data_IF_531053540365
#
_entry.id   IF_531053540365
#
_cell.length_a   1.000
_cell.length_b   1.000
_cell.length_c   1.000
_cell.angle_alpha   90.00
_cell.angle_beta   90.00
_cell.angle_gamma   90.00
#
_symmetry.space_group_name_H-M   'P 1'
#
loop_
_entity.id
_entity.type
_entity.pdbx_description
1 polymer ?
#
# COMPACT_ATOMS: atom_id res chain seq x y z
N UNK A 1 -22.18 -0.18 11.43
CA UNK A 1 -20.90 0.27 11.04
C UNK A 1 -20.95 1.02 9.97
N UNK A 2 -20.97 2.46 10.10
CA UNK A 2 -21.26 3.28 8.86
C UNK A 2 -19.86 3.74 8.38
N UNK A 3 -18.85 3.49 7.63
CA UNK A 3 -17.68 4.01 7.02
C UNK A 3 -18.70 5.67 6.43
N UNK A 4 -17.96 6.84 7.64
CA UNK A 4 -18.22 7.81 7.23
C UNK A 4 -17.58 8.39 5.53
N UNK A 5 -18.16 9.01 4.76
CA UNK A 5 -18.33 8.44 3.28
C UNK A 5 -17.10 10.26 3.30
N UNK A 6 -15.72 10.20 2.39
CA UNK A 6 -15.06 11.53 2.81
C UNK A 6 -15.34 12.48 2.16
N UNK A 7 -15.66 13.39 3.04
CA UNK A 7 -15.87 15.35 2.93
C UNK A 7 -15.08 15.56 1.83
N UNK A 8 -15.24 15.57 0.75
CA UNK A 8 -15.04 16.23 -0.47
C UNK A 8 -14.39 17.48 -0.07
N UNK A 9 -13.13 17.33 1.00
CA UNK A 9 -11.91 18.39 0.77
C UNK A 9 -10.84 19.19 -0.60
N UNK A 10 -10.55 20.20 -0.61
CA UNK A 10 -10.39 20.53 -1.15
C UNK A 10 -9.00 19.86 -2.38
N UNK A 11 -8.42 19.96 -3.00
CA UNK A 11 -7.43 19.17 -3.14
C UNK A 11 -6.56 19.59 -3.02
N UNK A 12 -5.86 20.58 -2.13
CA UNK A 12 -4.75 21.11 -1.40
C UNK A 12 -5.08 21.18 -0.31
N UNK A 13 -5.95 20.10 0.41
CA UNK A 13 -5.79 20.43 1.65
C UNK A 13 -5.15 19.22 2.11
N UNK A 14 -4.58 19.59 3.71
CA UNK A 14 -3.88 18.20 4.15
C UNK A 14 -4.44 17.57 5.02
N UNK A 15 -4.40 15.95 4.61
CA UNK A 15 -4.80 15.21 5.22
C UNK A 15 -4.88 14.21 6.59
N UNK A 16 -5.21 13.87 7.51
CA UNK A 16 -5.15 13.26 8.42
C UNK A 16 -4.49 11.82 8.25
N UNK A 17 -3.84 11.19 9.16
CA UNK A 17 -3.77 9.60 8.84
C UNK A 17 -4.44 8.52 8.59
N UNK A 18 -5.87 9.22 9.67
CA UNK A 18 -7.19 8.50 9.49
C UNK A 18 -7.62 8.66 8.47
N UNK A 19 -8.03 9.60 7.93
CA UNK A 19 -8.45 9.97 6.29
C UNK A 19 -7.60 9.11 4.97
N UNK A 20 -6.24 9.45 5.65
CA UNK A 20 -5.55 8.59 4.49
C UNK A 20 -5.96 7.00 4.32
N UNK A 21 -5.63 6.73 5.48
CA UNK A 21 -5.74 5.41 5.75
C UNK A 21 -7.23 4.80 5.24
N UNK A 22 -8.10 5.27 5.50
CA UNK A 22 -9.72 5.31 5.24
C UNK A 22 -9.98 4.99 3.82
N UNK A 23 -8.98 6.13 3.35
CA UNK A 23 -8.98 6.44 1.09
C UNK A 23 -8.16 5.15 0.56
N UNK A 24 -7.15 4.72 1.87
CA UNK A 24 -6.43 3.51 0.79
C UNK A 24 -7.18 2.56 1.65
N UNK A 25 -8.04 2.48 2.32
CA UNK A 25 -8.78 0.93 2.68
C UNK A 25 -7.31 0.37 3.22
N UNK A 26 -6.35 0.96 4.19
CA UNK A 26 -5.29 0.18 4.74
C UNK A 26 -5.58 0.45 6.16
N UNK A 27 -4.95 -0.31 7.66
CA UNK A 27 -4.81 0.53 8.61
C UNK A 27 -3.68 1.15 8.79
N UNK A 28 -4.47 2.60 9.80
CA UNK A 28 -3.27 3.50 10.08
C UNK A 28 -1.83 2.96 10.83
N UNK A 29 -1.63 1.88 11.24
CA UNK A 29 -0.01 1.62 11.83
C UNK A 29 0.84 0.94 10.42
N UNK A 30 -0.23 0.82 9.55
CA UNK A 30 0.48 0.35 7.94
C UNK A 30 1.27 1.63 7.58
N UNK A 31 0.22 2.46 7.46
CA UNK A 31 1.05 4.32 7.23
C UNK A 31 1.89 4.46 7.79
N UNK A 32 2.05 4.23 9.24
CA UNK A 32 2.99 4.72 10.16
C UNK A 32 4.37 3.80 9.85
N UNK A 33 4.25 2.67 9.78
CA UNK A 33 5.12 1.70 8.99
C UNK A 33 5.62 2.18 7.63
N UNK A 34 4.88 2.57 6.89
CA UNK A 34 5.89 3.04 5.30
C UNK A 34 6.46 4.45 5.92
N UNK A 35 5.87 5.20 6.92
CA UNK A 35 6.86 6.29 6.85
C UNK A 35 8.21 5.94 7.16
N UNK A 36 8.27 4.71 8.07
CA UNK A 36 10.05 4.36 8.27
C UNK A 36 10.59 3.70 7.39
N UNK A 37 9.76 3.43 6.34
CA UNK A 37 10.29 2.47 4.84
C UNK A 37 10.66 3.90 3.70
N UNK A 38 9.86 4.65 3.37
CA UNK A 38 9.55 5.36 2.56
C UNK A 38 9.96 7.32 2.75
N UNK A 39 11.31 7.37 2.82
CA UNK A 39 12.09 9.14 3.21
C UNK A 39 11.15 10.02 2.76
N UNK A 40 10.61 9.74 1.66
CA UNK A 40 10.49 11.19 0.48
C UNK A 40 8.96 10.99 1.40
N UNK A 41 8.15 10.24 2.00
CA UNK A 41 7.03 10.59 2.74
C UNK A 41 7.01 11.46 4.07
N UNK A 42 7.11 12.38 4.34
CA UNK A 42 7.54 13.66 5.55
C UNK A 42 6.17 13.97 6.29
N UNK A 43 5.41 13.88 7.39
CA UNK A 43 4.27 14.19 7.71
C UNK A 43 4.51 15.58 8.72
N UNK A 44 3.42 16.41 8.52
CA UNK A 44 3.75 17.36 9.15
C UNK A 44 2.99 16.94 10.69
N UNK A 45 4.13 16.74 11.67
CA UNK A 45 4.15 17.05 12.78
C UNK A 45 3.53 18.00 13.79
N UNK A 46 2.10 18.44 14.25
CA UNK A 46 1.94 19.16 15.01
C UNK A 46 1.53 18.79 16.27
N UNK A 47 1.20 19.89 17.50
CA UNK A 47 1.49 19.20 18.91
C UNK A 47 0.57 18.39 19.04
N UNK A 48 0.86 17.56 20.11
CA UNK A 48 -0.55 16.47 20.22
C UNK A 48 0.14 14.79 19.42
N UNK A 49 1.08 15.11 18.92
CA UNK A 49 1.14 13.94 17.80
C UNK A 49 0.36 12.93 16.94
N UNK A 50 0.24 14.23 16.38
CA UNK A 50 -0.95 14.17 15.14
C UNK A 50 -0.35 14.25 13.90
N UNK A 51 -0.76 13.06 12.83
CA UNK A 51 0.24 13.33 11.69
C UNK A 51 -0.62 13.89 10.46
N UNK A 52 -0.09 15.01 9.40
CA UNK A 52 -1.01 15.44 8.23
C UNK A 52 0.25 15.30 7.21
N UNK A 53 -0.51 14.58 6.19
CA UNK A 53 0.29 14.78 4.71
C UNK A 53 -0.38 15.66 3.87
N UNK A 54 0.98 15.86 3.38
CA UNK A 54 0.77 17.16 2.27
C UNK A 54 -0.67 16.26 1.38
N UNK A 55 -1.39 17.28 0.51
CA UNK A 55 -1.72 16.35 -1.25
C UNK A 55 -0.62 15.70 -1.67
N UNK A 56 0.62 16.17 -2.11
CA UNK A 56 2.00 15.30 -2.49
C UNK A 56 2.03 14.29 -2.22
N UNK A 57 2.35 14.43 -0.23
CA UNK A 57 2.45 12.73 0.27
C UNK A 57 1.50 11.85 -0.02
N UNK A 58 0.53 12.34 0.03
CA UNK A 58 -0.71 11.30 0.08
C UNK A 58 -0.75 11.20 -1.50
N UNK A 59 -0.51 11.10 -2.74
CA UNK A 59 -0.26 11.08 -3.95
C UNK A 59 0.72 9.80 -4.11
N UNK A 60 1.56 10.38 -3.39
CA UNK A 60 2.43 9.06 -3.36
C UNK A 60 2.08 8.12 -2.48
N UNK A 61 1.28 8.12 -1.69
CA UNK A 61 1.00 6.76 -1.23
C UNK A 61 0.08 6.26 -1.57
N UNK A 62 -0.85 7.06 -2.29
CA UNK A 62 -1.55 6.20 -3.25
C UNK A 62 -0.47 4.65 -4.57
N UNK A 63 0.40 5.42 -5.28
CA UNK A 63 1.97 4.70 -5.98
C UNK A 63 2.10 3.90 -5.23
N UNK A 64 2.13 4.37 -4.46
CA UNK A 64 3.04 2.99 -3.34
C UNK A 64 1.89 2.13 -2.77
N UNK A 65 0.93 2.18 -2.47
CA UNK A 65 -0.25 1.28 -2.22
C UNK A 65 -0.38 0.51 -3.28
N UNK A 66 -0.69 1.24 -4.48
CA UNK A 66 -1.14 0.43 -6.24
C UNK A 66 0.51 -0.60 -6.66
N UNK A 67 1.50 0.11 -5.97
CA UNK A 67 2.76 -0.67 -6.47
C UNK A 67 2.63 -2.25 -5.80
N UNK A 68 2.12 -2.14 -4.35
CA UNK A 68 2.39 -3.25 -3.62
C UNK A 68 1.53 -4.06 -3.48
N UNK A 69 0.12 -3.39 -3.53
CA UNK A 69 -1.18 -4.34 -3.32
C UNK A 69 -1.92 -4.89 -4.81
N UNK A 70 -1.47 -4.17 -6.08
CA UNK A 70 -2.01 -4.27 -7.33
C UNK A 70 -0.79 -5.29 -8.21
N UNK A 71 0.57 -4.33 -8.06
CA UNK A 71 1.33 -4.71 -8.63
C UNK A 71 2.30 -6.24 -8.09
N UNK A 72 2.11 -6.09 -7.02
CA UNK A 72 2.76 -7.38 -5.77
C UNK A 72 4.49 -6.81 -6.08
N UNK A 73 4.68 -5.51 -6.20
CA UNK A 73 5.85 -5.35 -5.48
C UNK A 73 6.39 -5.15 -4.15
N UNK A 74 7.51 -5.26 -3.97
CA UNK A 74 8.35 -5.33 -2.65
C UNK A 74 8.33 -3.92 -2.00
N UNK A 75 8.61 -3.09 -0.68
CA UNK A 75 9.23 -2.95 -0.18
C UNK A 75 10.47 -2.31 -0.70
N UNK A 76 11.10 -3.45 -0.62
CA UNK A 76 12.24 -2.75 -1.51
C UNK A 76 12.36 -2.69 -2.53
N UNK A 77 12.21 -2.90 -3.43
CA UNK A 77 11.29 -3.06 -4.96
C UNK A 77 10.70 -1.71 -5.41
N UNK A 78 10.10 -1.13 -4.69
CA UNK A 78 9.32 0.18 -4.52
C UNK A 78 10.05 1.35 -3.94
N UNK A 79 11.32 0.96 -3.08
CA UNK A 79 12.48 1.82 -2.59
C UNK A 79 13.21 2.22 -3.57
N UNK A 80 13.34 0.91 -4.41
CA UNK A 80 14.41 1.31 -5.71
C UNK A 80 13.58 1.97 -6.69
N UNK A 81 12.22 1.46 -7.20
CA UNK A 81 12.18 2.71 -8.44
C UNK A 81 11.64 3.79 -7.75
N UNK A 82 11.41 4.22 -6.71
CA UNK A 82 11.18 5.74 -6.10
C UNK A 82 12.57 6.64 -6.53
N UNK A 83 13.52 5.76 -6.23
CA UNK A 83 15.09 5.90 -5.98
C UNK A 83 15.46 6.46 -7.56
N UNK A 84 15.28 5.72 -8.08
CA UNK A 84 15.51 5.27 -9.67
C UNK A 84 14.83 6.54 -10.22
N UNK A 85 14.17 6.98 -10.18
CA UNK A 85 12.81 8.04 -10.86
C UNK A 85 13.76 9.08 -10.11
N UNK A 86 14.16 9.14 -9.00
CA UNK A 86 14.90 10.79 -8.48
C UNK A 86 16.01 10.84 -8.77
N UNK A 87 16.67 9.43 -9.48
CA UNK A 87 18.49 9.69 -9.76
C UNK A 87 18.14 9.83 -11.09
N UNK A 88 17.24 9.92 -12.07
CA UNK A 88 17.11 10.49 -13.49
C UNK A 88 16.50 9.74 -14.65
N UNK A 89 15.35 10.92 -15.16
CA UNK A 89 14.88 10.34 -16.62
C UNK A 89 16.08 10.56 -17.77
N UNK A 90 17.07 10.97 -17.42
CA UNK A 90 18.33 11.33 -18.31
C UNK A 90 18.97 10.10 -18.59
N UNK A 91 18.97 8.81 -17.75
CA UNK A 91 19.99 7.98 -17.99
C UNK A 91 19.25 6.67 -18.52
N UNK A 92 17.98 6.66 -19.19
CA UNK A 92 17.32 5.41 -19.00
C UNK A 92 16.88 4.68 -20.49
N UNK A 93 17.51 5.23 -21.11
CA UNK A 93 17.64 5.15 -22.73
C UNK A 93 18.43 3.68 -23.07
N UNK A 94 19.36 3.64 -22.31
CA UNK A 94 21.00 2.83 -22.17
C UNK A 94 20.91 1.46 -22.09
N UNK A 95 20.65 1.34 -21.20
CA UNK A 95 20.86 -0.03 -20.32
C UNK A 95 19.59 -0.80 -20.26
N UNK A 96 19.50 -2.06 -20.92
CA UNK A 96 18.79 -3.15 -20.94
C UNK A 96 18.10 -3.55 -19.71
N UNK A 97 16.90 -3.59 -18.98
CA UNK A 97 16.35 -4.05 -17.92
C UNK A 97 16.10 -5.60 -17.97
N UNK A 98 17.18 -6.34 -18.27
CA UNK A 98 17.25 -7.68 -17.36
C UNK A 98 16.81 -7.75 -15.52
N UNK A 99 15.12 -8.24 -15.89
CA UNK A 99 14.97 -8.38 -14.47
C UNK A 99 15.02 -9.91 -13.97
N UNK A 100 16.31 -9.59 -13.03
CA UNK A 100 16.69 -10.80 -12.77
C UNK A 100 17.31 -10.61 -11.28
N UNK A 101 16.46 -11.53 -10.42
CA UNK A 101 16.86 -11.46 -8.74
C UNK A 101 15.29 -10.97 -8.24
N UNK A 102 14.10 -11.53 -8.19
CA UNK A 102 13.29 -11.75 -7.45
C UNK A 102 13.54 -12.63 -6.39
N UNK A 103 14.54 -11.65 -5.22
CA UNK A 103 14.35 -12.47 -4.00
C UNK A 103 13.30 -12.12 -3.60
N UNK A 104 12.60 -13.01 -3.44
CA UNK A 104 11.58 -13.48 -2.35
C UNK A 104 11.40 -13.02 -0.84
N UNK A 105 11.32 -11.56 -0.43
CA UNK A 105 11.65 -11.59 1.40
C UNK A 105 10.15 -11.62 1.06
N UNK A 106 9.69 -12.88 1.23
CA UNK A 106 8.27 -13.01 1.94
C UNK A 106 8.35 -11.92 3.15
N UNK A 107 7.10 -11.22 2.90
CA UNK A 107 7.12 -10.06 4.37
C UNK A 107 6.27 -10.79 4.78
N UNK A 108 6.35 -11.01 6.36
CA UNK A 108 4.58 -11.47 7.37
C UNK A 108 3.63 -11.13 6.98
N UNK A 109 3.06 -9.80 6.23
CA UNK A 109 1.83 -9.42 6.00
C UNK A 109 1.73 -10.26 4.61
N UNK A 110 3.17 -9.92 3.10
CA UNK A 110 2.42 -11.10 2.62
C UNK A 110 1.90 -12.39 2.39
N UNK A 111 2.86 -13.01 3.33
CA UNK A 111 2.24 -14.35 4.16
C UNK A 111 1.13 -14.83 5.04
N UNK A 112 0.83 -13.43 5.44
CA UNK A 112 -0.37 -13.96 6.06
C UNK A 112 -1.66 -13.13 5.23
N UNK A 113 -1.68 -12.35 4.08
CA UNK A 113 -2.56 -12.26 3.02
C UNK A 113 -2.93 -13.98 2.13
N UNK A 114 -1.41 -14.51 1.91
CA UNK A 114 -1.80 -15.65 1.44
C UNK A 114 -2.67 -17.07 2.50
N UNK A 115 -2.02 -16.71 3.51
CA UNK A 115 -2.60 -17.72 4.63
C UNK A 115 -3.94 -17.68 4.85
N UNK A 116 -4.78 -16.11 4.82
CA UNK A 116 -6.01 -15.79 4.70
C UNK A 116 -6.70 -16.12 3.63
N UNK A 117 -6.43 -16.27 2.67
CA UNK A 117 -6.87 -16.24 1.37
C UNK A 117 -7.12 -18.00 1.24
N UNK A 118 -6.11 -18.75 1.47
CA UNK A 118 -6.36 -20.07 1.48
C UNK A 118 -7.71 -20.90 2.55
N UNK A 119 -7.43 -20.20 4.06
CA UNK A 119 -8.60 -20.31 4.75
C UNK A 119 -9.65 -19.83 3.98
N UNK A 120 -10.04 -19.20 3.34
CA UNK A 120 -11.29 -18.62 2.77
C UNK A 120 -11.14 -18.79 1.55
N UNK A 121 -10.84 -19.64 0.71
CA UNK A 121 -11.16 -20.46 -0.52
C UNK A 121 -11.50 -21.71 0.47
N UNK A 122 -11.16 -22.56 1.38
CA UNK A 122 -11.15 -23.76 2.16
C UNK A 122 -12.57 -23.72 2.25
N UNK A 123 -13.22 -22.42 3.21
CA UNK A 123 -14.82 -22.33 3.54
C UNK A 123 -15.58 -21.81 2.40
N UNK A 124 -15.40 -21.63 1.52
CA UNK A 124 -16.00 -20.89 0.33
C UNK A 124 -16.25 -23.15 -0.20
N UNK A 125 -15.29 -23.73 -0.62
CA UNK A 125 -15.46 -25.02 -0.76
C UNK A 125 -15.86 -25.39 0.10
N UNK A 126 -16.09 -25.35 1.41
CA UNK A 126 -16.62 -26.27 2.37
C UNK A 126 -18.40 -25.80 2.15
N UNK A 127 -18.66 -24.70 1.70
CA UNK A 127 -19.87 -23.89 1.83
C UNK A 127 -20.60 -24.25 -0.02
N UNK A 128 -19.67 -24.63 -0.53
CA UNK A 128 -20.36 -25.34 -1.66
C UNK A 128 -20.12 -26.45 -1.99
N UNK A 129 -19.39 -27.58 -1.03
CA UNK A 129 -19.69 -28.54 -0.83
C UNK A 129 -21.14 -28.97 -0.13
N UNK A 130 -21.96 -28.21 1.18
CA UNK A 130 -23.07 -28.38 1.87
C UNK A 130 -24.18 -27.72 0.72
N UNK A 131 -23.99 -26.60 0.23
CA UNK A 131 -25.01 -26.80 -0.60
C UNK A 131 -25.51 -27.95 -2.12
N UNK A 132 -24.27 -28.50 -2.17
CA UNK A 132 -25.01 -29.61 -3.17
C UNK A 132 -25.13 -30.72 -2.27
N UNK A 133 -25.54 -31.02 -0.63
CA UNK A 133 -26.13 -31.87 -0.39
C UNK A 133 -27.87 -31.37 0.19
N UNK A 134 -27.84 -29.98 -0.48
CA UNK A 134 -29.41 -29.55 -0.11
C UNK A 134 -30.29 -29.60 -1.76
N UNK A 135 -29.48 -29.73 -2.52
CA UNK A 135 -30.11 -29.73 -4.12
C UNK A 135 -30.26 -31.41 -4.66
#
# INVERSE_FOLDING_TARGET
MKAKAPAQKSAGAFRTISEVAGELNVEQHVLRFWETKFTQIKPLKRGGGRRYYRPEDVDLLKNIHHLLYSEGYTIKGVQKLLSATRGNLSARVQDGLELSGAEEVETPIARAVEKNRDELKSMLDDLRAMRKLID
#
